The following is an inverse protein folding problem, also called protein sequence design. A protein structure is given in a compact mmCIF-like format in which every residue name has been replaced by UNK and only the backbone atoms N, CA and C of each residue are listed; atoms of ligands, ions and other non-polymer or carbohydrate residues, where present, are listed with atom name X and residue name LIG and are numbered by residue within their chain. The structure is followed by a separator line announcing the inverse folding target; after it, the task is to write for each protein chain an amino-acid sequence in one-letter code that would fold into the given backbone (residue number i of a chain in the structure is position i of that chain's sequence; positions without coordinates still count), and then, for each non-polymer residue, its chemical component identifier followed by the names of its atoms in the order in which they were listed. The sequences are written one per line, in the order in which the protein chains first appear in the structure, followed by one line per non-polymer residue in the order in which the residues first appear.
data_IF_913166912336
#
_entry.id   IF_913166912336
#
_cell.length_a   1.000
_cell.length_b   1.000
_cell.length_c   1.000
_cell.angle_alpha   90.00
_cell.angle_beta   90.00
_cell.angle_gamma   90.00
#
_symmetry.space_group_name_H-M   'P 1'
#
loop_
_entity.id
_entity.type
_entity.pdbx_description
1 polymer ?
#
# COMPACT_ATOMS: atom_id res chain seq x y z
N UNK A 1 44.25 11.50 0.41
CA UNK A 1 43.53 10.35 -0.57
C UNK A 1 43.22 10.94 -1.93
N UNK A 2 43.40 10.05 -2.74
CA UNK A 2 43.06 10.27 -4.15
C UNK A 2 41.89 9.55 -4.43
N UNK A 3 41.29 10.34 -5.26
CA UNK A 3 39.61 9.39 -6.07
C UNK A 3 39.98 9.66 -7.64
N UNK A 4 39.48 9.38 -8.00
CA UNK A 4 38.90 9.47 -9.90
C UNK A 4 37.55 9.20 -9.87
N UNK A 5 37.13 10.41 -10.23
CA UNK A 5 35.51 10.38 -11.08
C UNK A 5 35.60 10.31 -12.46
N UNK A 6 34.79 9.50 -12.56
CA UNK A 6 34.78 9.15 -14.21
C UNK A 6 33.09 9.82 -14.65
N UNK A 7 33.19 10.85 -15.79
CA UNK A 7 32.13 11.90 -15.82
C UNK A 7 31.49 12.75 -15.56
N UNK A 8 31.64 13.84 -16.31
CA UNK A 8 31.89 15.18 -15.66
C UNK A 8 30.59 16.32 -15.99
N UNK A 9 29.33 15.60 -15.03
CA UNK A 9 28.31 15.93 -14.85
C UNK A 9 27.47 16.16 -14.12
N UNK A 10 26.26 16.84 -13.73
CA UNK A 10 25.97 17.48 -12.07
C UNK A 10 26.52 16.84 -11.73
N UNK A 11 26.21 15.97 -11.36
CA UNK A 11 25.92 14.58 -9.80
C UNK A 11 27.53 14.60 -9.85
N UNK A 12 28.49 14.55 -10.18
CA UNK A 12 30.14 14.25 -10.14
C UNK A 12 30.22 16.29 -9.87
N UNK A 13 30.19 17.17 -10.21
CA UNK A 13 30.08 18.30 -9.60
C UNK A 13 29.24 18.52 -8.32
N UNK A 14 28.23 17.99 -7.73
CA UNK A 14 27.92 18.11 -6.36
C UNK A 14 28.44 17.24 -5.25
N UNK A 15 29.25 15.37 -5.82
CA UNK A 15 29.82 15.20 -5.19
C UNK A 15 30.85 15.50 -4.96
N UNK A 16 31.62 16.53 -5.84
CA UNK A 16 33.11 17.55 -5.33
C UNK A 16 32.98 18.13 -4.45
N UNK A 17 31.82 18.81 -4.12
CA UNK A 17 31.49 20.53 -3.64
C UNK A 17 31.58 19.36 -1.73
N UNK A 18 30.77 18.60 -2.16
CA UNK A 18 30.24 17.78 -0.61
C UNK A 18 31.62 17.12 0.25
N UNK A 19 32.40 15.99 -1.04
CA UNK A 19 33.75 15.70 -0.28
C UNK A 19 34.65 16.10 0.83
N UNK A 20 34.98 16.05 1.72
CA UNK A 20 36.08 16.53 2.59
C UNK A 20 37.29 17.01 1.42
N UNK A 21 37.78 18.31 1.81
CA UNK A 21 38.98 19.05 1.30
C UNK A 21 40.42 17.93 1.21
N UNK A 22 40.45 17.12 2.00
CA UNK A 22 40.99 16.14 2.38
C UNK A 22 41.08 14.87 0.90
N UNK A 23 40.84 15.36 0.07
CA UNK A 23 40.85 14.16 -1.20
C UNK A 23 40.81 15.15 -2.13
N UNK A 24 41.81 14.55 -2.74
CA UNK A 24 42.73 14.93 -4.23
C UNK A 24 42.16 14.48 -5.37
N UNK A 25 41.34 14.93 -6.37
CA UNK A 25 40.16 14.83 -6.99
C UNK A 25 40.67 15.27 -8.67
N UNK A 26 40.43 13.61 -9.82
CA UNK A 26 40.63 13.65 -10.96
C UNK A 26 39.48 13.47 -11.50
N UNK A 27 38.88 14.08 -12.33
CA UNK A 27 37.56 13.83 -13.46
C UNK A 27 38.09 13.80 -14.94
N UNK A 28 37.88 12.72 -15.22
CA UNK A 28 37.45 11.96 -16.67
C UNK A 28 36.35 11.92 -17.18
N UNK A 29 36.34 12.74 -18.55
CA UNK A 29 35.30 12.49 -19.42
C UNK A 29 35.94 12.39 -20.91
N UNK A 30 35.27 12.22 -21.58
CA UNK A 30 35.87 12.05 -22.98
C UNK A 30 35.24 13.05 -23.62
N UNK A 31 34.42 13.93 -23.39
CA UNK A 31 34.21 15.19 -24.18
C UNK A 31 35.13 16.14 -23.36
N UNK A 32 35.49 17.13 -24.29
CA UNK A 32 36.32 18.06 -24.19
C UNK A 32 35.52 19.27 -23.37
N UNK A 33 34.32 19.81 -24.46
CA UNK A 33 33.72 20.67 -24.17
C UNK A 33 33.25 20.77 -22.65
N UNK A 34 32.58 19.54 -22.11
CA UNK A 34 31.87 19.13 -20.57
C UNK A 34 33.26 19.31 -20.06
N UNK A 35 34.19 18.99 -19.92
CA UNK A 35 35.48 19.09 -19.26
C UNK A 35 35.88 20.73 -19.11
N UNK A 36 35.96 21.59 -20.00
CA UNK A 36 35.95 23.30 -20.31
C UNK A 36 35.17 23.35 -19.40
N UNK A 37 33.78 23.52 -19.50
CA UNK A 37 32.90 23.70 -18.78
C UNK A 37 32.18 23.68 -17.45
N UNK A 38 33.34 22.82 -16.50
CA UNK A 38 32.90 21.91 -15.75
C UNK A 38 33.76 22.67 -14.70
N UNK A 39 33.05 23.56 -14.18
CA UNK A 39 33.84 24.59 -13.00
C UNK A 39 33.37 24.10 -11.46
N UNK A 40 34.12 23.85 -10.44
CA UNK A 40 33.86 23.46 -9.02
C UNK A 40 34.59 24.53 -8.59
N UNK A 41 34.32 24.37 -7.09
CA UNK A 41 34.24 25.72 -5.78
C UNK A 41 36.11 24.94 -5.39
N UNK A 42 36.95 24.03 -6.10
CA UNK A 42 38.08 23.15 -6.03
C UNK A 42 38.63 23.38 -6.71
N UNK A 43 40.30 22.89 -6.99
CA UNK A 43 41.25 22.65 -7.76
C UNK A 43 40.86 21.21 -7.77
N UNK A 44 40.80 20.86 -9.40
CA UNK A 44 40.50 19.46 -9.57
C UNK A 44 41.27 19.24 -11.27
N UNK A 45 42.10 17.73 -11.01
CA UNK A 45 42.50 17.68 -12.45
C UNK A 45 41.69 16.63 -13.68
N UNK A 46 41.50 18.03 -14.38
CA UNK A 46 40.88 17.76 -15.74
C UNK A 46 41.79 16.87 -16.74
N UNK A 47 40.70 15.44 -16.86
CA UNK A 47 42.07 14.34 -17.60
C UNK A 47 40.59 14.53 -19.07
N UNK A 48 40.85 14.70 -20.27
CA UNK A 48 40.32 14.20 -21.41
C UNK A 48 40.53 12.87 -21.63
N UNK A 49 39.91 12.11 -22.19
CA UNK A 49 40.06 10.77 -23.17
C UNK A 49 39.05 9.45 -22.15
N UNK A 50 39.18 8.63 -22.50
CA UNK A 50 37.87 7.14 -22.72
C UNK A 50 39.22 6.51 -21.20
N UNK A 51 38.20 6.44 -20.31
CA UNK A 51 38.10 5.70 -19.12
C UNK A 51 38.44 4.26 -19.06
N UNK A 52 38.21 3.74 -20.25
CA UNK A 52 37.93 2.11 -20.55
C UNK A 52 39.47 2.09 -20.31
N UNK A 53 40.28 2.90 -21.24
CA UNK A 53 41.60 3.10 -21.26
C UNK A 53 42.48 2.67 -20.06
N UNK A 54 43.40 2.16 -19.44
CA UNK A 54 44.32 2.09 -18.71
C UNK A 54 45.30 2.75 -18.32
N UNK A 55 45.57 3.62 -19.87
CA UNK A 55 46.62 4.27 -19.72
C UNK A 55 45.96 6.00 -19.45
N UNK A 56 44.81 5.83 -19.71
CA UNK A 56 43.72 7.35 -19.08
C UNK A 56 43.47 7.34 -17.58
N UNK A 57 43.51 5.98 -16.88
CA UNK A 57 43.40 5.83 -15.75
C UNK A 57 44.13 6.32 -15.02
N UNK A 58 45.88 5.80 -15.69
CA UNK A 58 46.98 6.42 -15.30
C UNK A 58 47.37 7.60 -14.83
N UNK A 59 47.17 8.30 -16.09
CA UNK A 59 46.99 9.56 -16.41
C UNK A 59 46.16 10.33 -15.00
N UNK A 60 45.20 10.03 -14.85
CA UNK A 60 44.43 10.16 -13.69
C UNK A 60 44.81 9.79 -12.39
N UNK A 61 45.91 9.27 -12.19
CA UNK A 61 46.44 8.74 -10.78
C UNK A 61 46.08 7.53 -10.66
N UNK A 62 45.80 6.31 -11.38
CA UNK A 62 45.21 4.97 -10.55
C UNK A 62 45.99 4.46 -9.95
N UNK A 63 47.04 4.42 -9.97
CA UNK A 63 48.22 3.61 -9.07
C UNK A 63 48.20 4.53 -7.79
N UNK A 64 47.92 5.80 -7.80
CA UNK A 64 48.01 6.78 -6.38
C UNK A 64 46.26 6.64 -5.71
N UNK A 65 44.97 6.15 -6.48
CA UNK A 65 43.93 6.40 -6.24
C UNK A 65 43.36 5.51 -4.95
N UNK A 66 42.79 6.03 -4.15
CA UNK A 66 42.14 4.88 -2.91
C UNK A 66 40.75 4.56 -3.24
N UNK A 67 40.33 5.83 -4.17
CA UNK A 67 38.71 5.40 -4.69
C UNK A 67 38.50 5.91 -6.23
N UNK A 68 37.80 4.74 -6.74
CA UNK A 68 36.77 5.04 -8.00
C UNK A 68 35.68 5.81 -7.67
N UNK A 69 34.75 6.50 -8.24
CA UNK A 69 33.32 6.84 -8.61
C UNK A 69 33.35 6.60 -10.44
N UNK A 70 32.33 5.87 -10.73
CA UNK A 70 32.04 5.85 -12.19
C UNK A 70 30.41 6.72 -12.50
N UNK A 71 30.20 7.70 -13.32
CA UNK A 71 28.71 8.40 -12.96
C UNK A 71 28.70 8.19 -14.69
N UNK A 72 29.22 7.30 -15.47
CA UNK A 72 28.60 7.47 -17.33
C UNK A 72 27.51 7.13 -17.26
N UNK A 73 26.74 7.28 -18.15
CA UNK A 73 25.16 6.74 -18.84
C UNK A 73 25.13 5.63 -19.32
N UNK A 74 26.38 4.70 -19.31
CA UNK A 74 26.60 3.33 -19.78
C UNK A 74 27.01 2.49 -18.57
N UNK A 75 26.17 1.50 -17.97
CA UNK A 75 26.22 0.16 -17.25
C UNK A 75 27.31 -0.83 -17.68
N UNK A 76 27.83 -0.74 -19.16
CA UNK A 76 28.95 -1.37 -19.22
C UNK A 76 29.75 -0.72 -19.32
N UNK A 77 30.59 0.58 -19.99
CA UNK A 77 31.71 1.57 -19.25
C UNK A 77 31.89 1.35 -18.00
N UNK A 78 30.82 1.60 -17.11
CA UNK A 78 30.86 1.84 -15.67
C UNK A 78 31.95 0.55 -15.58
N UNK A 79 30.88 -0.76 -15.60
CA UNK A 79 31.78 -1.78 -15.10
C UNK A 79 33.00 -2.19 -15.95
N UNK A 80 33.39 -2.12 -16.94
CA UNK A 80 35.20 -1.63 -17.43
C UNK A 80 35.84 -1.43 -16.74
N UNK A 81 35.38 -0.01 -16.20
CA UNK A 81 36.11 1.12 -15.71
C UNK A 81 36.51 0.04 -14.46
N UNK A 82 35.70 -0.33 -14.02
CA UNK A 82 35.61 -0.72 -12.29
C UNK A 82 36.32 -2.21 -12.63
N UNK A 83 36.40 -3.04 -13.59
CA UNK A 83 36.88 -4.25 -13.59
C UNK A 83 38.58 -3.69 -13.50
N UNK A 84 39.02 -2.65 -14.47
CA UNK A 84 40.33 -1.78 -14.12
C UNK A 84 41.18 -1.82 -12.95
N UNK A 85 39.74 -0.94 -12.29
CA UNK A 85 40.25 -0.50 -10.77
C UNK A 85 40.18 -1.77 -9.79
N UNK A 86 39.60 -2.92 -10.07
CA UNK A 86 39.66 -3.87 -8.88
C UNK A 86 41.32 -4.45 -9.46
N UNK A 87 41.43 -4.82 -10.76
CA UNK A 87 42.46 -5.59 -10.90
C UNK A 87 43.51 -4.06 -10.39
N UNK A 88 43.66 -3.23 -10.31
CA UNK A 88 44.90 -1.87 -10.04
C UNK A 88 44.20 -1.81 -8.39
N UNK A 89 43.50 -2.79 -7.90
CA UNK A 89 43.55 -3.24 -6.26
C UNK A 89 42.94 -1.48 -5.40
N UNK A 90 42.05 -0.85 -5.93
CA UNK A 90 41.29 0.43 -5.70
C UNK A 90 40.44 -0.36 -4.77
N UNK A 91 40.41 -0.04 -3.08
CA UNK A 91 39.79 -0.28 -1.99
C UNK A 91 38.14 -0.21 -2.20
N UNK A 92 38.11 1.34 -3.05
CA UNK A 92 36.30 1.93 -3.02
C UNK A 92 35.74 2.00 -4.17
N UNK A 93 35.69 1.22 -4.71
CA UNK A 93 34.52 1.21 -5.94
C UNK A 93 33.14 1.82 -5.95
N UNK A 94 32.81 2.78 -6.44
CA UNK A 94 31.40 3.40 -6.67
C UNK A 94 30.87 3.42 -8.19
N UNK A 95 29.78 3.65 -7.98
CA UNK A 95 28.95 3.33 -9.29
C UNK A 95 27.15 3.71 -9.09
N UNK A 96 27.40 4.32 -10.31
CA UNK A 96 25.53 4.76 -10.44
C UNK A 96 25.72 3.46 -11.69
N UNK A 97 24.03 3.15 -11.02
CA UNK A 97 23.28 2.29 -12.05
C UNK A 97 22.50 2.36 -12.59
N UNK A 98 22.22 2.34 -14.32
CA UNK A 98 20.85 2.93 -15.00
C UNK A 98 20.13 2.02 -15.20
N UNK A 99 20.45 0.75 -15.34
CA UNK A 99 19.55 -0.89 -15.52
C UNK A 99 20.12 -1.84 -14.29
N UNK A 100 18.32 -2.05 -14.09
CA UNK A 100 18.78 -2.51 -12.69
C UNK A 100 18.77 -3.94 -12.69
N UNK A 101 18.48 -4.35 -14.15
CA UNK A 101 18.99 -6.08 -15.05
C UNK A 101 20.42 -6.30 -14.65
N UNK A 102 21.53 -5.08 -14.70
CA UNK A 102 22.83 -5.19 -14.57
C UNK A 102 23.48 -5.57 -12.77
N UNK A 103 22.50 -5.38 -11.92
CA UNK A 103 22.91 -5.25 -10.51
C UNK A 103 23.73 -6.90 -10.61
N UNK A 104 23.55 -7.42 -10.44
CA UNK A 104 24.03 -9.27 -10.56
C UNK A 104 25.87 -8.81 -11.11
N UNK A 105 25.87 -8.31 -12.56
CA UNK A 105 27.45 -7.93 -13.08
C UNK A 105 28.00 -7.43 -11.80
N UNK A 106 28.02 -6.35 -11.13
CA UNK A 106 28.95 -5.42 -10.25
C UNK A 106 28.59 -6.12 -9.42
N UNK A 107 27.61 -7.10 -8.58
CA UNK A 107 28.18 -7.67 -7.38
C UNK A 107 29.30 -8.50 -7.12
N UNK A 108 29.41 -8.78 -8.10
CA UNK A 108 30.87 -9.82 -8.29
C UNK A 108 31.97 -8.96 -8.47
N UNK A 109 31.96 -7.73 -8.21
CA UNK A 109 32.98 -6.85 -8.06
C UNK A 109 33.30 -6.21 -6.59
N UNK A 110 32.12 -6.11 -5.88
CA UNK A 110 32.54 -5.49 -4.56
C UNK A 110 31.89 -4.06 -4.55
N UNK A 111 31.38 -3.54 -5.56
CA UNK A 111 30.83 -2.36 -5.82
C UNK A 111 29.92 -1.61 -4.96
N UNK A 112 30.15 -0.42 -4.66
CA UNK A 112 28.72 0.26 -3.79
C UNK A 112 27.92 0.81 -5.48
N UNK A 113 27.14 0.55 -4.88
CA UNK A 113 26.10 0.86 -6.39
C UNK A 113 24.92 1.49 -5.68
N UNK A 114 24.48 3.08 -6.18
CA UNK A 114 24.00 3.98 -6.36
C UNK A 114 23.09 4.27 -7.89
N UNK A 115 21.67 3.98 -7.34
CA UNK A 115 20.09 3.74 -8.24
C UNK A 115 19.33 4.79 -8.44
N UNK A 116 19.97 6.23 -9.51
CA UNK A 116 19.80 7.18 -9.44
C UNK A 116 17.81 7.75 -9.69
N UNK A 117 17.72 6.66 -10.20
CA UNK A 117 15.89 6.08 -10.84
C UNK A 117 15.13 6.11 -9.36
N UNK A 118 15.67 5.62 -8.15
CA UNK A 118 14.74 5.00 -7.33
C UNK A 118 14.73 6.16 -6.06
N UNK A 119 16.30 7.09 -6.05
CA UNK A 119 16.49 7.97 -5.25
C UNK A 119 15.38 9.53 -5.68
N UNK A 120 15.54 9.67 -7.32
CA UNK A 120 14.56 10.75 -7.71
C UNK A 120 13.24 10.58 -7.48
N UNK A 121 12.82 9.23 -7.66
CA UNK A 121 11.87 8.30 -7.54
C UNK A 121 11.29 9.03 -6.09
N UNK A 122 11.80 8.58 -5.12
CA UNK A 122 11.49 8.49 -3.74
C UNK A 122 11.21 9.99 -2.90
N UNK A 123 12.45 11.18 -3.78
CA UNK A 123 12.08 12.59 -3.73
C UNK A 123 11.06 13.36 -3.94
N UNK A 124 10.83 12.58 -5.26
CA UNK A 124 9.38 13.30 -6.11
C UNK A 124 8.08 12.68 -5.27
N UNK A 125 8.15 11.47 -4.98
CA UNK A 125 7.35 11.13 -3.85
C UNK A 125 6.67 11.74 -2.64
N UNK A 126 7.73 11.87 -2.48
CA UNK A 126 8.25 13.10 -0.91
C UNK A 126 7.42 14.54 -1.11
N UNK A 127 7.86 15.03 -2.52
CA UNK A 127 7.24 16.44 -2.94
C UNK A 127 5.38 16.25 -3.15
N UNK A 128 5.17 14.78 -3.49
CA UNK A 128 3.88 14.53 -4.32
C UNK A 128 2.66 14.38 -2.92
N UNK A 129 3.57 13.82 -2.14
CA UNK A 129 2.71 13.02 -0.75
C UNK A 129 3.50 13.19 0.41
N UNK A 130 3.59 14.84 0.70
CA UNK A 130 4.49 15.46 1.83
C UNK A 130 3.52 14.83 3.26
N UNK A 131 2.99 13.89 3.19
CA UNK A 131 2.57 13.51 4.47
C UNK A 131 2.67 12.33 4.96
N UNK A 132 3.50 11.56 3.39
CA UNK A 132 4.52 10.53 3.81
C UNK A 132 5.68 10.45 4.22
N UNK A 133 6.11 9.53 5.29
CA UNK A 133 7.39 9.96 5.47
C UNK A 133 8.58 9.47 5.27
N UNK A 134 9.76 10.31 5.34
CA UNK A 134 11.01 10.31 4.68
C UNK A 134 11.06 9.16 5.76
N UNK A 135 12.08 7.78 5.45
CA UNK A 135 12.56 6.72 5.17
C UNK A 135 14.04 6.88 4.99
N UNK A 136 14.83 6.96 5.91
CA UNK A 136 16.71 6.95 5.64
C UNK A 136 17.15 5.39 6.33
N UNK A 137 17.53 4.77 5.42
CA UNK A 137 18.05 3.40 6.23
C UNK A 137 19.73 3.63 6.22
N UNK A 138 19.61 3.16 7.92
CA UNK A 138 20.93 2.97 8.50
C UNK A 138 21.30 1.60 9.33
N UNK A 139 21.91 1.25 9.68
CA UNK A 139 22.87 0.28 10.53
C UNK A 139 23.01 -0.57 9.25
N UNK A 140 23.82 -0.48 8.28
CA UNK A 140 23.52 -1.53 7.60
C UNK A 140 22.16 -2.36 6.54
N UNK A 141 21.26 -1.30 6.63
CA UNK A 141 19.49 -1.66 6.18
C UNK A 141 18.83 -2.21 7.31
N UNK A 142 19.67 -2.91 8.57
CA UNK A 142 18.97 -3.40 9.34
C UNK A 142 17.74 -2.06 10.46
N UNK A 143 17.66 -0.84 10.15
CA UNK A 143 17.04 0.24 10.82
C UNK A 143 16.64 1.25 9.89
N UNK A 144 15.50 2.20 10.09
CA UNK A 144 15.04 3.38 8.90
C UNK A 144 14.47 4.50 10.48
N UNK A 145 14.80 5.36 9.63
CA UNK A 145 14.67 6.48 10.25
C UNK A 145 13.10 6.96 9.88
N UNK A 146 11.69 7.09 10.31
CA UNK A 146 10.95 8.23 9.81
C UNK A 146 10.83 9.27 10.47
N UNK A 147 10.11 10.66 9.65
CA UNK A 147 9.43 11.44 10.72
C UNK A 147 7.64 11.90 9.84
N UNK A 148 7.07 11.84 10.77
CA UNK A 148 5.52 12.00 10.74
C UNK A 148 4.86 13.05 11.22
N UNK A 149 4.14 13.75 10.59
CA UNK A 149 3.40 14.99 11.30
C UNK A 149 2.36 14.35 11.77
N UNK A 150 1.90 14.78 12.82
CA UNK A 150 0.67 14.28 13.84
C UNK A 150 -0.42 15.11 13.70
N UNK A 151 -1.42 14.34 12.51
CA UNK A 151 -2.88 14.82 12.05
C UNK A 151 -2.92 15.10 13.64
N UNK A 152 -5.29 15.80 13.24
CA UNK A 152 -5.98 15.77 14.32
C UNK A 152 -6.65 14.06 14.88
N UNK A 153 -6.53 13.25 14.43
CA UNK A 153 -6.89 12.09 13.88
C UNK A 153 -6.11 11.02 14.04
N UNK A 154 -5.16 11.50 14.50
CA UNK A 154 -4.01 10.22 14.95
C UNK A 154 -4.14 9.72 16.57
N UNK A 155 -3.91 8.03 15.95
CA UNK A 155 -4.37 7.32 17.32
C UNK A 155 -3.28 7.86 18.36
N UNK A 156 -2.21 8.38 18.75
CA UNK A 156 -1.17 8.86 19.31
C UNK A 156 -1.36 9.98 20.16
N UNK A 157 -2.46 11.13 19.48
CA UNK A 157 -2.75 12.45 19.68
C UNK A 157 -2.92 12.22 21.22
N UNK A 158 -2.56 13.30 22.28
CA UNK A 158 -2.62 13.14 23.66
C UNK A 158 -1.95 11.81 24.61
N UNK A 159 -1.83 10.94 23.73
CA UNK A 159 -1.09 9.74 24.96
C UNK A 159 0.40 10.38 24.88
N UNK A 160 0.66 9.80 26.29
CA UNK A 160 2.07 9.63 26.42
C UNK A 160 3.09 9.11 25.83
N UNK A 161 4.27 9.30 25.75
CA UNK A 161 5.08 8.22 25.03
C UNK A 161 5.47 6.53 25.43
N UNK A 162 5.19 6.66 26.88
CA UNK A 162 5.58 5.76 27.82
C UNK A 162 4.17 4.65 27.49
N UNK A 163 2.99 4.81 26.93
CA UNK A 163 1.74 4.30 26.90
C UNK A 163 1.70 3.77 25.11
N UNK A 164 3.00 4.49 24.39
CA UNK A 164 2.93 3.65 23.16
C UNK A 164 4.14 3.13 22.70
N UNK A 165 5.03 2.75 23.69
CA UNK A 165 6.15 2.07 24.19
C UNK A 165 6.34 0.93 23.10
N UNK A 166 7.09 0.08 22.37
CA UNK A 166 7.26 -0.68 21.10
C UNK A 166 8.98 -1.57 21.10
N UNK A 167 8.93 -2.60 21.23
CA UNK A 167 10.39 -2.93 21.31
C UNK A 167 10.93 -2.80 19.70
N UNK A 168 9.96 -2.40 18.81
CA UNK A 168 10.42 -2.43 17.37
C UNK A 168 10.29 -1.02 16.91
N UNK A 169 10.53 -0.13 17.59
CA UNK A 169 10.60 1.71 17.17
C UNK A 169 10.92 2.47 18.74
N UNK A 170 11.82 3.47 18.51
CA UNK A 170 11.79 4.23 19.51
C UNK A 170 11.57 6.11 19.03
N UNK A 171 11.02 6.92 19.62
CA UNK A 171 10.66 8.38 19.45
C UNK A 171 12.57 8.75 19.41
N UNK A 172 12.48 9.26 18.28
CA UNK A 172 13.80 9.71 18.60
C UNK A 172 13.92 11.45 18.80
N UNK A 173 12.63 11.80 18.78
CA UNK A 173 12.82 13.51 18.58
C UNK A 173 11.50 14.14 18.16
N UNK A 174 10.80 15.08 18.59
CA UNK A 174 9.42 15.82 18.35
C UNK A 174 10.01 17.00 17.69
N UNK A 175 9.59 17.65 16.80
CA UNK A 175 9.93 19.09 16.07
C UNK A 175 8.08 19.73 16.28
N UNK A 176 8.12 20.87 17.97
CA UNK A 176 6.73 21.43 17.75
C UNK A 176 7.14 22.52 17.49
N UNK A 177 6.26 23.05 17.19
CA UNK A 177 6.39 24.95 16.80
C UNK A 177 7.78 25.24 16.14
N UNK A 178 8.66 24.58 15.51
CA UNK A 178 9.90 25.03 15.25
C UNK A 178 11.19 24.88 16.07
N UNK A 179 10.81 24.36 17.66
CA UNK A 179 11.70 23.47 18.48
C UNK A 179 11.63 22.37 18.51
N UNK A 180 13.09 21.60 18.90
CA UNK A 180 13.39 20.18 18.80
C UNK A 180 12.97 19.93 20.72
N UNK A 181 12.38 19.10 21.03
CA UNK A 181 12.10 18.41 22.27
C UNK A 181 13.02 17.08 22.17
N UNK A 182 13.34 16.90 22.99
CA UNK A 182 13.80 15.55 23.79
C UNK A 182 13.19 14.95 24.22
N UNK A 183 12.30 14.03 23.87
CA UNK A 183 11.26 13.05 24.12
C UNK A 183 11.90 12.07 25.23
N UNK A 184 10.77 12.21 26.12
CA UNK A 184 10.65 10.74 27.53
C UNK A 184 9.35 10.50 27.58
N UNK A 185 9.84 9.50 28.47
CA UNK A 185 8.04 8.41 28.85
C UNK A 185 6.96 9.45 28.98
N UNK A 186 7.14 10.83 29.57
CA UNK A 186 5.92 11.68 30.07
C UNK A 186 5.99 12.81 28.89
N UNK A 187 6.33 12.69 27.86
CA UNK A 187 6.10 13.28 27.29
C UNK A 187 4.92 13.17 26.15
N UNK A 188 4.11 13.87 26.12
CA UNK A 188 2.81 14.07 25.10
C UNK A 188 2.68 14.05 23.59
N UNK A 189 2.02 13.52 22.87
CA UNK A 189 2.18 14.04 21.39
C UNK A 189 1.32 14.86 21.12
N UNK A 190 1.42 15.69 20.71
CA UNK A 190 0.28 16.83 20.13
C UNK A 190 0.12 16.76 18.46
N UNK A 191 -1.48 17.12 18.28
CA UNK A 191 -1.57 17.57 16.77
C UNK A 191 -0.62 18.18 16.68
N UNK A 192 0.18 18.53 15.30
CA UNK A 192 1.08 19.29 14.32
C UNK A 192 2.66 19.05 15.24
N UNK A 193 2.69 18.08 15.68
CA UNK A 193 4.26 17.42 16.45
C UNK A 193 4.90 16.89 14.72
N UNK A 194 6.26 17.14 14.37
CA UNK A 194 6.33 16.30 13.39
C UNK A 194 7.70 15.41 14.29
N UNK A 195 7.25 14.28 14.32
CA UNK A 195 7.96 12.81 15.16
C UNK A 195 8.86 12.16 14.23
N UNK A 196 10.32 12.34 15.12
CA UNK A 196 11.05 11.51 14.34
C UNK A 196 11.47 9.97 14.93
N UNK A 197 10.77 8.88 14.33
CA UNK A 197 11.04 7.68 14.74
C UNK A 197 12.06 6.88 14.26
N UNK A 198 12.59 6.03 14.79
CA UNK A 198 13.87 4.93 14.37
C UNK A 198 12.75 3.60 15.07
N UNK A 199 12.92 2.78 13.60
CA UNK A 199 12.56 1.36 14.09
C UNK A 199 12.97 -0.03 13.37
N UNK A 200 13.32 -0.71 13.31
CA UNK A 200 13.68 -1.71 12.57
C UNK A 200 12.72 -2.02 11.45
N UNK A 201 13.72 -2.69 10.05
CA UNK A 201 13.45 -2.91 9.06
C UNK A 201 12.16 -4.05 8.88
N UNK A 202 11.25 -3.88 8.58
CA UNK A 202 9.71 -4.34 8.51
C UNK A 202 9.04 -3.97 9.22
N UNK A 203 8.83 -2.98 10.27
CA UNK A 203 7.73 -2.85 11.08
C UNK A 203 7.24 -1.34 10.59
N UNK A 204 7.78 -0.48 9.04
CA UNK A 204 7.41 1.12 8.73
C UNK A 204 5.75 0.71 8.83
N UNK A 205 5.02 -0.28 7.77
CA UNK A 205 3.82 0.27 7.64
C UNK A 205 3.24 -0.11 8.99
N UNK A 206 3.51 -0.74 9.94
CA UNK A 206 2.74 -0.43 11.71
C UNK A 206 2.94 0.60 12.14
N UNK A 207 4.22 1.05 11.96
CA UNK A 207 4.83 2.52 12.76
C UNK A 207 3.84 3.85 12.03
N UNK A 208 3.80 3.38 11.10
CA UNK A 208 3.23 4.65 10.39
C UNK A 208 1.80 4.70 10.34
N UNK A 209 1.05 3.80 10.67
CA UNK A 209 -0.25 3.18 11.24
C UNK A 209 -0.34 3.75 12.46
N UNK A 210 0.23 3.65 13.41
CA UNK A 210 -0.22 4.22 14.66
C UNK A 210 -0.15 5.53 14.72
N UNK A 211 1.25 6.23 14.18
CA UNK A 211 1.44 7.02 14.36
C UNK A 211 0.43 8.86 13.50
N UNK A 212 0.74 7.58 12.24
CA UNK A 212 -0.41 8.97 11.11
C UNK A 212 -2.33 8.79 11.30
N UNK A 213 -1.96 7.64 12.14
CA UNK A 213 -3.90 7.29 11.91
C UNK A 213 -4.30 6.42 10.53
N UNK A 214 -4.76 5.19 10.65
CA UNK A 214 -5.55 5.10 9.49
C UNK A 214 -6.45 5.90 9.50
N UNK A 215 -6.35 6.73 8.52
CA UNK A 215 -7.64 7.55 7.86
C UNK A 215 -8.40 6.02 6.93
N UNK A 216 -9.52 6.23 7.70
CA UNK A 216 -10.41 4.71 7.00
C UNK A 216 -10.60 5.48 5.62
N UNK A 217 -9.81 5.27 4.33
CA UNK A 217 -10.01 5.31 3.16
C UNK A 217 -10.92 4.42 2.46
N UNK A 218 -11.36 3.58 3.11
CA UNK A 218 -12.76 2.77 2.29
C UNK A 218 -13.74 3.36 2.09
N UNK A 219 -14.45 3.62 0.90
CA UNK A 219 -14.21 3.03 -0.44
C UNK A 219 -13.46 3.81 -1.33
N UNK A 220 -12.70 4.83 -0.58
CA UNK A 220 -11.79 6.36 -1.16
C UNK A 220 -10.83 5.33 -2.09
N UNK A 221 -10.00 4.00 -1.67
CA UNK A 221 -9.05 3.79 -2.62
C UNK A 221 -9.20 3.30 -4.14
N UNK A 222 -10.85 2.95 -4.14
CA UNK A 222 -11.35 2.32 -5.61
C UNK A 222 -12.05 3.35 -6.18
N UNK A 223 -13.08 4.35 -4.90
CA UNK A 223 -13.36 5.71 -5.70
C UNK A 223 -14.68 6.29 -4.64
N UNK A 224 -14.98 7.42 -5.03
CA UNK A 224 -15.71 8.09 -3.82
C UNK A 224 -17.73 7.95 -3.52
N UNK A 225 -17.95 7.18 -4.85
CA UNK A 225 -19.12 7.28 -4.60
C UNK A 225 -19.76 5.72 -4.74
N UNK A 226 -20.69 5.57 -3.79
CA UNK A 226 -21.21 3.40 -3.70
C UNK A 226 -22.50 4.03 -4.83
N UNK A 227 -22.21 2.46 -5.76
CA UNK A 227 -23.75 2.37 -6.90
C UNK A 227 -24.39 1.26 -5.89
N UNK A 228 -25.95 1.54 -5.84
CA UNK A 228 -27.04 0.47 -5.19
C UNK A 228 -27.71 0.17 -6.25
N UNK A 229 -27.63 -1.07 -7.29
CA UNK A 229 -28.32 -2.14 -8.13
C UNK A 229 -29.41 -2.42 -7.96
N UNK A 230 -30.55 -1.69 -7.99
CA UNK A 230 -31.88 -2.08 -7.53
C UNK A 230 -32.78 -2.75 -8.74
N UNK A 231 -32.67 -3.98 -9.26
CA UNK A 231 -33.46 -4.60 -9.79
C UNK A 231 -34.56 -5.43 -9.66
N UNK A 232 -35.28 -5.44 -8.16
CA UNK A 232 -36.47 -5.98 -7.52
C UNK A 232 -36.83 -5.06 -6.20
N UNK A 233 -38.04 -4.72 -6.18
CA UNK A 233 -38.90 -4.12 -5.58
C UNK A 233 -38.58 -4.76 -3.87
N UNK A 234 -38.65 -6.40 -4.15
CA UNK A 234 -38.51 -6.91 -2.61
C UNK A 234 -37.13 -6.24 -1.77
N UNK A 235 -36.13 -5.90 -2.79
CA UNK A 235 -34.83 -5.47 -2.38
C UNK A 235 -34.86 -4.05 -1.79
N UNK A 236 -36.12 -3.38 -1.89
CA UNK A 236 -35.80 -2.14 -0.89
C UNK A 236 -35.47 -1.72 0.18
N UNK A 237 -36.35 -2.93 0.76
CA UNK A 237 -35.67 -2.96 2.18
C UNK A 237 -34.50 -3.12 3.00
N UNK A 238 -33.48 -3.77 2.12
CA UNK A 238 -32.44 -3.85 2.37
C UNK A 238 -31.45 -2.87 2.05
N UNK A 239 -32.49 -1.49 1.16
CA UNK A 239 -31.52 -0.31 1.12
C UNK A 239 -30.86 0.70 1.94
N UNK A 240 -31.49 0.33 3.26
CA UNK A 240 -31.20 0.93 4.49
C UNK A 240 -29.45 0.60 4.86
N UNK A 241 -29.45 -0.40 4.42
CA UNK A 241 -27.89 -0.85 4.91
C UNK A 241 -26.82 -0.14 4.22
N UNK A 242 -27.29 0.84 2.89
CA UNK A 242 -26.32 1.59 2.18
C UNK A 242 -26.29 2.71 2.94
N UNK A 243 -27.33 3.69 3.26
CA UNK A 243 -27.42 4.72 4.27
C UNK A 243 -26.66 4.44 5.50
N UNK A 244 -26.50 3.56 5.97
CA UNK A 244 -26.07 2.95 6.92
C UNK A 244 -24.36 3.31 6.89
N UNK A 245 -24.03 2.13 5.65
CA UNK A 245 -22.88 2.07 5.15
C UNK A 245 -21.53 3.22 4.76
N UNK A 246 -22.67 4.30 4.03
CA UNK A 246 -22.26 5.84 4.01
C UNK A 246 -21.90 6.55 5.01
N UNK A 247 -22.34 6.42 5.51
CA UNK A 247 -22.67 7.29 6.82
C UNK A 247 -21.43 6.93 7.80
N UNK A 248 -20.60 5.55 7.71
CA UNK A 248 -20.23 4.65 8.95
C UNK A 248 -18.82 4.71 7.61
N UNK A 249 -18.73 5.11 6.23
CA UNK A 249 -17.37 5.14 5.49
C UNK A 249 -17.21 6.49 5.16
N UNK A 250 -15.84 6.76 3.82
CA UNK A 250 -15.64 7.57 3.61
C UNK A 250 -16.42 8.01 2.21
N UNK A 251 -17.14 7.15 1.87
CA UNK A 251 -18.24 7.37 0.59
C UNK A 251 -19.07 9.15 0.46
N UNK A 252 -18.72 9.53 -0.29
CA UNK A 252 -19.26 10.73 -0.31
C UNK A 252 -20.40 10.87 -1.34
N UNK A 253 -21.09 9.97 -2.20
CA UNK A 253 -22.55 9.61 -2.65
C UNK A 253 -22.88 8.40 -2.86
N UNK A 254 -24.66 8.53 -2.89
CA UNK A 254 -25.01 7.41 -3.15
C UNK A 254 -25.75 7.50 -4.50
N UNK A 255 -25.41 6.59 -5.72
CA UNK A 255 -26.05 6.58 -6.96
C UNK A 255 -26.95 5.47 -7.16
N UNK A 256 -28.13 5.45 -7.92
CA UNK A 256 -29.15 3.89 -7.80
C UNK A 256 -28.92 4.26 -9.25
N UNK A 257 -28.94 2.29 -9.50
CA UNK A 257 -29.11 1.96 -10.83
C UNK A 257 -30.93 1.59 -11.41
N UNK A 258 -31.78 1.57 -11.20
CA UNK A 258 -32.90 0.81 -11.02
C UNK A 258 -33.41 0.96 -12.62
N UNK A 259 -34.46 -0.45 -12.46
CA UNK A 259 -35.51 -0.17 -13.81
C UNK A 259 -36.38 0.56 -13.79
N UNK A 260 -37.07 0.66 -15.11
CA UNK A 260 -38.07 2.43 -15.11
C UNK A 260 -39.78 1.31 -14.64
N UNK A 261 -39.18 0.01 -14.63
CA UNK A 261 -40.77 -0.48 -14.80
C UNK A 261 -40.76 -1.29 -12.87
N UNK A 262 -39.64 -0.70 -12.33
CA UNK A 262 -39.59 -1.31 -10.89
C UNK A 262 -40.69 -0.78 -9.79
N UNK A 263 -40.73 0.58 -10.05
CA UNK A 263 -42.23 1.57 -9.59
C UNK A 263 -43.20 1.79 -10.12
N UNK A 264 -44.11 1.31 -10.05
CA UNK A 264 -45.77 1.55 -10.41
C UNK A 264 -45.70 3.22 -11.08
N UNK A 265 -45.07 3.52 -12.46
CA UNK A 265 -45.29 4.45 -13.31
C UNK A 265 -45.53 5.82 -12.46
N UNK A 266 -45.21 5.93 -11.58
CA UNK A 266 -45.10 6.81 -10.50
C UNK A 266 -43.77 7.46 -10.01
N UNK A 267 -42.98 8.21 -11.08
CA UNK A 267 -41.84 8.79 -10.53
C UNK A 267 -41.71 9.65 -9.05
N UNK A 268 -42.49 10.26 -8.65
CA UNK A 268 -42.87 10.99 -7.52
C UNK A 268 -42.85 9.81 -6.69
N UNK A 269 -44.09 9.02 -6.30
CA UNK A 269 -44.04 8.23 -5.30
C UNK A 269 -42.81 7.37 -5.52
N UNK A 270 -41.80 7.05 -6.32
CA UNK A 270 -40.95 6.19 -5.92
C UNK A 270 -39.39 7.03 -5.14
N UNK A 271 -39.45 8.58 -5.69
CA UNK A 271 -38.81 9.04 -5.31
C UNK A 271 -39.23 9.53 -3.74
N UNK A 272 -40.59 10.14 -3.11
CA UNK A 272 -40.76 9.74 -1.95
C UNK A 272 -40.45 8.82 -0.84
N UNK A 273 -40.57 7.00 -1.59
CA UNK A 273 -40.46 6.17 -1.13
C UNK A 273 -38.78 5.96 -0.90
N UNK A 274 -37.95 6.52 -1.61
CA UNK A 274 -36.24 5.97 -1.86
C UNK A 274 -35.88 7.22 -0.77
N UNK A 275 -36.71 8.20 -0.75
CA UNK A 275 -36.39 9.55 0.43
C UNK A 275 -36.59 9.01 2.01
N UNK A 276 -37.70 8.26 2.24
CA UNK A 276 -38.12 7.47 2.93
C UNK A 276 -36.56 6.25 3.94
N UNK A 277 -36.86 5.71 2.85
CA UNK A 277 -35.73 4.87 3.22
C UNK A 277 -34.30 5.28 3.22
N UNK A 278 -33.95 5.86 2.87
CA UNK A 278 -32.78 7.02 3.02
C UNK A 278 -32.46 8.45 3.29
N UNK A 279 -33.31 8.41 4.44
CA UNK A 279 -33.14 9.63 5.15
C UNK A 279 -33.11 10.74 4.39
N UNK A 280 -31.77 11.26 5.35
CA UNK A 280 -31.64 12.49 4.82
C UNK A 280 -30.38 12.60 3.78
N UNK A 281 -30.21 11.10 3.55
CA UNK A 281 -28.69 10.69 2.07
C UNK A 281 -29.16 11.55 0.84
N UNK A 282 -28.13 12.00 0.28
CA UNK A 282 -28.33 12.94 -1.32
C UNK A 282 -28.21 11.92 -1.64
N UNK A 283 -28.81 11.41 -2.70
CA UNK A 283 -28.58 10.67 -4.23
C UNK A 283 -29.15 10.47 -5.69
N UNK A 284 -28.33 10.13 -6.38
CA UNK A 284 -29.05 10.20 -7.67
C UNK A 284 -29.11 9.11 -8.28
N UNK A 285 -30.40 9.51 -9.17
CA UNK A 285 -31.28 7.81 -9.99
C UNK A 285 -30.66 8.10 -11.32
N UNK A 286 -30.68 6.26 -11.50
CA UNK A 286 -30.23 6.18 -13.34
C UNK A 286 -31.38 5.51 -13.57
N UNK A 287 -32.48 5.52 -13.99
CA UNK A 287 -33.18 4.46 -14.82
C UNK A 287 -33.10 3.88 -16.48
N UNK A 288 -32.98 2.86 -15.93
CA UNK A 288 -32.88 1.48 -17.27
C UNK A 288 -33.61 1.23 -17.72
N UNK A 289 -34.23 0.24 -19.01
CA UNK A 289 -34.90 -0.41 -19.31
C UNK A 289 -34.80 -2.29 -18.82
N UNK A 290 -33.69 -2.40 -18.77
CA UNK A 290 -33.04 -3.46 -18.72
C UNK A 290 -31.40 -2.88 -17.40
N UNK A 291 -30.69 -3.86 -16.98
CA UNK A 291 -30.02 -3.35 -16.26
C UNK A 291 -28.72 -4.80 -16.61
N UNK A 292 -28.18 -4.47 -17.96
CA UNK A 292 -27.19 -5.38 -18.21
C UNK A 292 -26.03 -5.17 -17.86
N UNK A 293 -24.91 -6.14 -17.49
CA UNK A 293 -24.13 -6.03 -17.16
C UNK A 293 -22.93 -5.26 -18.28
N UNK A 294 -22.72 -4.60 -19.09
CA UNK A 294 -22.20 -4.06 -19.81
C UNK A 294 -22.54 -2.26 -19.43
N UNK A 295 -24.28 -1.92 -18.95
CA UNK A 295 -24.39 -0.95 -18.37
C UNK A 295 -23.72 -0.38 -17.06
N UNK A 296 -23.92 -1.30 -16.42
CA UNK A 296 -23.51 -1.16 -15.05
C UNK A 296 -21.38 -0.99 -15.14
N UNK A 297 -20.72 -1.60 -16.18
CA UNK A 297 -19.53 -1.63 -16.47
C UNK A 297 -19.32 -0.14 -17.14
N UNK A 298 -20.54 -0.07 -17.59
CA UNK A 298 -20.28 1.56 -18.29
C UNK A 298 -20.12 2.91 -17.52
N UNK A 299 -21.37 2.40 -16.50
CA UNK A 299 -22.30 3.09 -15.20
C UNK A 299 -20.64 3.54 -14.29
N UNK A 300 -20.02 2.30 -14.29
CA UNK A 300 -18.82 2.40 -13.39
C UNK A 300 -17.48 2.91 -13.99
N UNK A 301 -17.12 3.18 -14.75
CA UNK A 301 -16.03 3.51 -16.01
C UNK A 301 -16.67 5.39 -16.00
N UNK A 302 -17.70 5.47 -16.11
CA UNK A 302 -18.10 7.29 -16.21
C UNK A 302 -18.00 7.62 -14.82
N UNK A 303 -18.09 6.88 -13.78
CA UNK A 303 -18.35 7.20 -12.00
C UNK A 303 -17.09 7.11 -11.41
N UNK A 304 -16.53 7.79 -10.44
CA UNK A 304 -15.77 7.45 -9.61
C UNK A 304 -16.20 6.61 -8.74
N UNK A 305 -16.87 4.95 -9.00
CA UNK A 305 -17.17 4.36 -8.06
C UNK A 305 -16.37 3.75 -7.33
N UNK A 306 -16.67 3.24 -6.06
CA UNK A 306 -15.75 3.21 -4.80
C UNK A 306 -16.52 1.71 -4.28
N UNK A 307 -17.93 1.35 -4.39
CA UNK A 307 -18.41 0.00 -4.08
C UNK A 307 -19.50 -0.07 -4.81
N UNK A 308 -19.68 -1.35 -5.18
CA UNK A 308 -20.86 -1.75 -5.96
C UNK A 308 -21.79 -2.67 -4.75
N UNK A 309 -23.21 -1.49 -4.57
CA UNK A 309 -24.14 -2.07 -3.55
C UNK A 309 -25.38 -3.39 -4.22
N UNK A 310 -25.53 -4.52 -3.82
CA UNK A 310 -26.34 -5.45 -4.14
C UNK A 310 -27.49 -5.69 -2.89
N UNK A 311 -28.68 -5.16 -2.81
CA UNK A 311 -29.27 -5.65 -2.04
C UNK A 311 -29.92 -7.11 -2.62
N UNK A 312 -29.36 -8.25 -1.39
CA UNK A 312 -30.01 -9.46 -1.78
C UNK A 312 -31.22 -9.98 -1.07
N UNK A 313 -32.04 -10.83 -1.89
CA UNK A 313 -33.15 -11.81 -1.02
C UNK A 313 -32.83 -13.19 -1.49
N UNK A 314 -33.91 -14.07 -0.63
CA UNK A 314 -34.08 -15.57 -0.77
C UNK A 314 -34.16 -15.68 -2.32
N UNK A 315 -34.75 -14.94 -3.10
CA UNK A 315 -34.63 -15.36 -4.27
C UNK A 315 -33.73 -15.23 -5.42
N UNK A 316 -32.90 -14.80 -5.10
CA UNK A 316 -31.36 -14.01 -6.17
C UNK A 316 -31.14 -15.49 -6.81
N UNK A 317 -30.66 -15.35 -7.63
CA UNK A 317 -30.27 -16.23 -8.65
C UNK A 317 -29.16 -16.20 -8.62
N UNK A 318 -28.31 -17.31 -8.62
CA UNK A 318 -26.86 -17.71 -8.65
C UNK A 318 -25.88 -17.55 -9.78
N UNK A 319 -26.59 -17.19 -11.03
CA UNK A 319 -26.21 -16.18 -12.24
C UNK A 319 -25.85 -14.73 -12.10
N UNK A 320 -26.55 -14.40 -11.05
CA UNK A 320 -26.24 -12.49 -10.74
C UNK A 320 -25.42 -12.27 -10.41
N UNK A 321 -25.17 -12.89 -8.63
CA UNK A 321 -24.07 -13.06 -8.08
C UNK A 321 -22.72 -13.46 -8.81
N UNK A 322 -22.87 -14.55 -9.64
CA UNK A 322 -21.65 -14.54 -10.19
C UNK A 322 -20.83 -13.66 -11.50
N UNK A 323 -22.20 -12.84 -12.39
CA UNK A 323 -21.75 -11.83 -12.94
C UNK A 323 -21.47 -10.35 -11.83
N UNK A 324 -22.05 -10.11 -11.14
CA UNK A 324 -21.78 -9.27 -10.24
C UNK A 324 -20.06 -9.49 -9.67
N UNK A 325 -19.79 -10.47 -9.10
CA UNK A 325 -18.58 -10.61 -8.53
C UNK A 325 -17.19 -10.87 -9.88
N UNK A 326 -18.05 -11.12 -11.06
CA UNK A 326 -17.07 -10.75 -12.39
C UNK A 326 -16.75 -9.52 -12.62
N UNK A 327 -17.99 -8.96 -12.82
CA UNK A 327 -18.38 -7.13 -13.05
C UNK A 327 -17.25 -6.55 -11.81
N UNK A 328 -17.15 -7.11 -10.88
CA UNK A 328 -16.29 -6.55 -9.52
C UNK A 328 -14.46 -6.45 -9.95
N UNK A 329 -14.31 -7.68 -10.47
CA UNK A 329 -12.85 -8.52 -10.99
C UNK A 329 -12.66 -7.43 -11.64
N UNK A 330 -13.44 -7.41 -12.79
CA UNK A 330 -12.88 -6.57 -13.59
C UNK A 330 -13.12 -5.43 -14.12
N UNK A 331 -13.72 -4.68 -13.05
CA UNK A 331 -13.40 -3.27 -12.69
C UNK A 331 -12.32 -3.01 -11.63
N UNK A 332 -12.07 -4.07 -10.75
CA UNK A 332 -11.06 -3.93 -9.30
C UNK A 332 -12.12 -3.24 -8.73
N UNK A 333 -13.61 -3.26 -8.07
CA UNK A 333 -14.15 -2.42 -7.24
C UNK A 333 -14.84 -3.35 -6.24
N UNK A 334 -14.98 -3.16 -5.12
CA UNK A 334 -15.74 -4.57 -4.05
C UNK A 334 -17.11 -4.46 -4.10
N UNK A 335 -17.69 -5.45 -4.07
CA UNK A 335 -19.45 -5.76 -4.11
C UNK A 335 -19.31 -5.99 -2.81
N UNK A 336 -20.44 -5.46 -2.02
CA UNK A 336 -21.31 -5.46 -1.09
C UNK A 336 -22.99 -6.18 -1.33
N UNK A 337 -22.60 -7.69 -0.81
CA UNK A 337 -23.86 -8.27 -1.07
C UNK A 337 -24.98 -8.09 0.34
N UNK A 338 -25.67 -7.31 0.07
CA UNK A 338 -26.71 -6.63 1.63
C UNK A 338 -27.44 -7.56 2.00
N UNK A 339 -27.53 -7.63 3.07
CA UNK A 339 -28.71 -8.55 3.71
C UNK A 339 -29.72 -8.07 4.93
N UNK A 340 -29.29 -6.63 5.23
CA UNK A 340 -29.86 -6.02 6.04
C UNK A 340 -29.33 -6.28 7.46
N UNK A 341 -28.18 -6.75 7.88
CA UNK A 341 -27.42 -7.37 9.19
C UNK A 341 -26.69 -6.39 10.30
N UNK A 342 -26.52 -5.01 9.31
CA UNK A 342 -26.11 -3.87 10.44
C UNK A 342 -26.95 -3.56 11.55
N UNK A 343 -26.50 -2.79 12.32
CA UNK A 343 -25.55 -2.18 12.38
C UNK A 343 -24.71 -3.53 12.27
N UNK A 344 -22.90 -3.32 11.87
CA UNK A 344 -22.19 -4.17 12.03
C UNK A 344 -21.43 -4.12 13.35
N UNK A 345 -21.31 -5.03 14.29
CA UNK A 345 -21.25 -5.01 15.56
C UNK A 345 -19.77 -6.09 15.51
N UNK A 346 -19.96 -7.45 14.67
CA UNK A 346 -19.42 -8.35 14.35
C UNK A 346 -18.55 -8.48 13.02
N UNK A 347 -17.46 -8.34 12.46
CA UNK A 347 -16.85 -8.61 11.29
C UNK A 347 -16.19 -10.11 11.06
N UNK A 348 -16.52 -11.19 10.04
CA UNK A 348 -16.02 -12.41 9.94
C UNK A 348 -15.31 -11.98 8.91
N UNK A 349 -13.76 -12.45 8.97
CA UNK A 349 -12.38 -11.86 7.89
C UNK A 349 -12.38 -13.92 7.51
N UNK A 350 -12.03 -13.85 6.52
CA UNK A 350 -11.91 -15.16 6.24
C UNK A 350 -10.61 -15.39 5.43
N UNK A 351 -9.10 -16.11 6.27
CA UNK A 351 -7.94 -15.61 6.31
C UNK A 351 -7.87 -17.55 4.96
N UNK A 352 -7.29 -17.43 4.40
CA UNK A 352 -6.53 -18.26 3.38
C UNK A 352 -4.68 -18.15 3.39
N UNK A 353 -3.84 -19.23 2.68
CA UNK A 353 -2.79 -19.43 2.97
C UNK A 353 -1.93 -18.12 1.96
N UNK A 354 -2.63 -17.20 1.26
CA UNK A 354 -1.79 -16.74 0.36
C UNK A 354 -2.17 -15.16 1.07
N UNK A 355 -2.61 -14.89 2.26
CA UNK A 355 -2.92 -13.62 2.91
C UNK A 355 -2.02 -12.27 3.14
N UNK A 356 -1.14 -12.76 2.94
CA UNK A 356 0.45 -11.79 3.37
C UNK A 356 0.27 -10.26 2.19
N UNK A 357 -0.29 -9.05 2.91
CA UNK A 357 -0.38 -8.04 1.49
C UNK A 357 -1.85 -7.76 0.62
N UNK A 358 -2.48 -8.56 1.41
CA UNK A 358 -4.06 -8.81 0.45
C UNK A 358 -5.00 -7.76 1.05
N UNK A 359 -5.31 -6.66 -0.07
CA UNK A 359 -6.20 -4.95 0.53
C UNK A 359 -7.58 -5.60 1.59
N UNK A 360 -8.47 -6.99 1.61
CA UNK A 360 -9.17 -7.60 2.32
C UNK A 360 -9.19 -7.35 3.76
N UNK A 361 -7.27 -7.68 4.23
CA UNK A 361 -7.14 -7.40 5.53
C UNK A 361 -7.24 -5.43 5.91
N UNK A 362 -6.60 -4.64 4.94
CA UNK A 362 -6.72 -3.52 5.18
C UNK A 362 -7.56 -2.74 5.47
N UNK A 363 -8.79 -3.31 4.98
CA UNK A 363 -10.25 -2.59 4.65
C UNK A 363 -11.07 -3.41 5.73
N UNK A 364 -10.58 -4.81 5.99
CA UNK A 364 -11.76 -5.17 7.07
C UNK A 364 -10.76 -4.57 8.78
N UNK A 365 -9.34 -4.23 8.65
CA UNK A 365 -9.27 -3.21 9.69
C UNK A 365 -9.53 -1.74 10.02
N UNK A 366 -9.73 -1.48 8.66
CA UNK A 366 -10.44 -0.39 8.57
C UNK A 366 -11.87 -0.43 8.53
N UNK A 367 -12.93 -0.73 8.37
CA UNK A 367 -14.21 -1.02 8.84
C UNK A 367 -13.82 -1.55 10.43
N UNK A 368 -13.74 -2.05 10.74
CA UNK A 368 -13.72 -2.41 12.43
C UNK A 368 -12.86 -1.31 12.84
N UNK A 369 -12.41 -0.60 12.90
CA UNK A 369 -11.84 0.70 12.95
C UNK A 369 -13.20 1.22 13.14
N UNK A 370 -12.94 1.98 12.08
CA UNK A 370 -14.65 2.61 11.82
C UNK A 370 -15.70 2.73 12.37
N UNK A 371 -16.10 1.42 12.31
CA UNK A 371 -17.43 1.25 12.72
C UNK A 371 -17.49 0.42 14.25
N UNK A 372 -16.09 0.35 15.17
CA UNK A 372 -16.16 0.22 16.37
C UNK A 372 -16.66 -1.56 16.74
N UNK A 373 -16.46 -1.73 15.58
CA UNK A 373 -16.56 -3.46 15.41
C UNK A 373 -16.05 -4.40 16.07
N UNK A 374 -15.86 -5.39 16.48
CA UNK A 374 -14.88 -6.75 16.96
C UNK A 374 -14.41 -7.25 15.33
N UNK A 375 -13.27 -7.17 15.42
CA UNK A 375 -13.15 -8.40 14.29
C UNK A 375 -12.99 -9.59 14.20
N UNK A 376 -13.07 -10.88 13.68
CA UNK A 376 -13.04 -12.27 13.83
C UNK A 376 -12.46 -12.78 12.74
N UNK A 377 -11.33 -13.06 12.75
CA UNK A 377 -10.33 -14.11 11.91
C UNK A 377 -10.26 -15.74 11.72
N UNK A 378 -11.30 -15.54 10.81
CA UNK A 378 -11.72 -16.95 10.35
C UNK A 378 -10.53 -17.67 9.39
N UNK A 379 -9.92 -18.88 10.10
CA UNK A 379 -9.19 -19.84 9.49
C UNK A 379 -9.37 -21.18 9.73
N UNK A 380 -9.62 -21.85 8.41
CA UNK A 380 -10.61 -22.80 7.78
C UNK A 380 -9.25 -23.73 7.14
N UNK A 381 -8.78 -24.81 7.94
CA UNK A 381 -7.64 -25.74 7.70
C UNK A 381 -8.02 -26.96 6.92
N UNK A 382 -7.16 -27.40 6.07
CA UNK A 382 -7.43 -28.55 5.08
C UNK A 382 -7.73 -29.80 6.06
N UNK A 383 -8.13 -30.83 5.73
CA UNK A 383 -8.37 -32.21 6.41
C UNK A 383 -6.53 -32.19 6.87
N UNK A 384 -6.26 -32.90 8.03
CA UNK A 384 -4.62 -33.37 7.86
C UNK A 384 -3.81 -34.34 7.21
N UNK A 385 -4.58 -35.03 6.56
CA UNK A 385 -4.53 -36.31 5.15
C UNK A 385 -4.36 -35.59 4.08
N UNK A 386 -4.82 -34.12 3.76
CA UNK A 386 -4.33 -33.48 2.34
C UNK A 386 -3.38 -32.31 2.86
N UNK A 387 -3.06 -31.93 3.95
CA UNK A 387 -1.64 -31.12 4.07
C UNK A 387 -0.52 -31.52 3.66
N UNK A 388 0.04 -30.47 2.85
CA UNK A 388 1.59 -30.62 2.73
C UNK A 388 2.18 -29.35 3.13
N UNK A 389 3.14 -29.44 4.24
CA UNK A 389 4.19 -28.33 4.71
C UNK A 389 3.33 -26.63 5.34
N UNK A 390 1.49 -27.06 5.79
CA UNK A 390 1.13 -25.41 5.72
C UNK A 390 1.14 -25.31 7.01
N UNK A 391 1.47 -25.87 8.44
CA UNK A 391 1.24 -25.70 9.56
C UNK A 391 2.68 -24.77 9.82
N UNK A 392 3.61 -24.16 9.69
CA UNK A 392 4.35 -23.09 9.66
C UNK A 392 3.74 -22.23 8.83
N UNK A 393 3.64 -22.20 7.93
CA UNK A 393 2.99 -20.65 7.11
C UNK A 393 1.67 -19.92 8.03
N UNK A 394 0.67 -20.61 8.54
CA UNK A 394 -0.32 -20.07 9.13
C UNK A 394 0.02 -19.73 10.45
N UNK A 395 0.50 -19.91 11.36
CA UNK A 395 1.47 -19.54 12.39
C UNK A 395 2.16 -18.00 12.42
N UNK A 396 3.00 -17.85 10.84
CA UNK A 396 3.48 -16.54 10.86
C UNK A 396 2.64 -15.95 10.23
N UNK A 397 1.34 -15.90 9.52
CA UNK A 397 0.24 -15.02 8.99
C UNK A 397 -0.50 -14.55 10.09
N UNK A 398 -0.97 -15.79 11.29
CA UNK A 398 -1.47 -14.65 12.53
C UNK A 398 -0.77 -14.19 12.91
N UNK A 399 0.50 -14.47 13.56
CA UNK A 399 0.95 -13.72 14.02
C UNK A 399 1.61 -12.26 13.17
N UNK A 400 1.56 -11.68 11.87
CA UNK A 400 1.41 -10.73 11.17
C UNK A 400 0.12 -9.43 11.46
N UNK A 401 -0.85 -10.79 11.09
CA UNK A 401 -2.08 -10.26 11.38
C UNK A 401 -2.83 -9.88 12.68
N UNK A 402 -1.83 -10.33 13.77
CA UNK A 402 -1.92 -9.61 15.36
C UNK A 402 -1.11 -8.36 15.12
N UNK A 403 0.27 -8.64 15.14
CA UNK A 403 0.40 -7.12 14.96
C UNK A 403 0.01 -6.21 14.17
N UNK A 404 -0.58 -6.41 12.93
CA UNK A 404 -1.77 -5.52 12.14
C UNK A 404 -2.89 -4.96 12.80
N UNK A 405 -3.44 -6.02 13.58
CA UNK A 405 -4.85 -5.51 14.36
C UNK A 405 -4.22 -4.39 15.69
N UNK A 406 -3.06 -4.90 16.08
CA UNK A 406 -2.69 -3.73 17.50
C UNK A 406 -2.02 -2.27 16.70
N UNK A 407 -2.01 -2.34 15.50
CA UNK A 407 -1.46 -1.10 14.88
C UNK A 407 -2.45 -0.49 14.29
N UNK A 408 -3.54 -0.97 13.84
CA UNK A 408 -5.03 -0.20 13.91
C UNK A 408 -6.10 -0.01 15.24
N UNK A 409 -5.25 -0.28 16.09
CA UNK A 409 -6.53 -0.54 17.61
C UNK A 409 -7.44 -1.35 17.27
N UNK A 410 -7.24 -1.87 16.58
CA UNK A 410 -8.74 -3.10 16.50
C UNK A 410 -8.53 -4.64 17.19
N UNK A 411 -9.59 -5.01 18.00
CA UNK A 411 -9.61 -6.21 18.43
C UNK A 411 -9.44 -7.11 17.54
N UNK A 412 -8.76 -8.24 17.68
CA UNK A 412 -8.47 -9.12 16.36
C UNK A 412 -8.83 -10.63 17.14
N UNK A 413 -9.50 -11.35 17.30
CA UNK A 413 -10.00 -12.41 17.11
C UNK A 413 -9.47 -13.44 16.84
N UNK A 414 -9.43 -15.05 17.00
CA UNK A 414 -8.90 -15.55 15.92
C UNK A 414 -10.00 -17.44 16.38
N UNK A 415 -11.03 -17.69 15.44
CA UNK A 415 -11.39 -19.20 14.89
C UNK A 415 -11.04 -19.96 14.15
N UNK A 416 -10.44 -21.25 14.20
CA UNK A 416 -9.78 -22.38 14.21
C UNK A 416 -10.86 -23.43 13.32
N UNK A 417 -10.80 -23.96 12.12
CA UNK A 417 -11.98 -24.79 11.63
C UNK A 417 -11.23 -25.77 10.93
N UNK A 418 -11.95 -26.99 10.59
CA UNK A 418 -11.33 -28.23 10.03
C UNK A 418 -12.17 -28.20 9.18
N UNK A 419 -11.90 -28.53 7.56
CA UNK A 419 -12.57 -28.99 6.41
C UNK A 419 -12.62 -28.38 5.56
N UNK A 420 -14.14 -28.41 4.76
CA UNK A 420 -14.93 -27.28 3.28
C UNK A 420 -14.68 -26.12 3.55
N UNK A 421 -13.68 -25.32 2.86
CA UNK A 421 -14.14 -23.59 3.44
C UNK A 421 -15.12 -22.99 3.02
N UNK A 422 -15.50 -23.20 1.78
CA UNK A 422 -16.79 -22.47 1.39
C UNK A 422 -17.98 -23.17 2.51
N UNK A 423 -18.04 -24.23 2.84
CA UNK A 423 -19.56 -24.45 4.05
C UNK A 423 -19.43 -24.12 5.27
N UNK A 424 -18.25 -24.52 6.10
CA UNK A 424 -17.50 -24.28 6.82
C UNK A 424 -17.85 -22.24 7.14
N UNK A 425 -17.36 -21.43 6.36
CA UNK A 425 -17.60 -20.10 6.12
C UNK A 425 -18.72 -19.56 6.36
N UNK A 426 -19.50 -20.18 5.34
CA UNK A 426 -20.94 -20.27 5.45
C UNK A 426 -21.84 -20.16 6.82
N UNK A 427 -21.29 -21.36 7.42
CA UNK A 427 -22.30 -22.06 8.58
C UNK A 427 -21.71 -20.84 9.44
N UNK A 428 -20.76 -20.26 9.58
CA UNK A 428 -19.88 -19.48 10.55
C UNK A 428 -20.58 -17.56 10.41
N UNK A 429 -21.23 -17.23 9.37
CA UNK A 429 -21.93 -16.05 8.92
C UNK A 429 -22.97 -15.76 10.24
N UNK A 430 -23.60 -16.57 10.32
CA UNK A 430 -24.41 -16.50 11.29
C UNK A 430 -24.15 -15.90 12.51
N UNK A 431 -22.52 -15.69 13.00
CA UNK A 431 -22.12 -15.19 14.13
C UNK A 431 -22.00 -13.39 14.26
N UNK A 432 -21.85 -12.87 12.33
CA UNK A 432 -21.38 -11.80 11.80
C UNK A 432 -22.26 -10.53 11.05
N UNK A 433 -22.30 -9.91 11.54
CA UNK A 433 -23.13 -8.78 11.27
C UNK A 433 -22.46 -8.71 9.65
N UNK A 434 -21.18 -8.80 9.27
CA UNK A 434 -20.41 -8.60 8.42
C UNK A 434 -19.30 -9.30 7.79
N UNK A 435 -19.43 -10.16 7.08
CA UNK A 435 -18.64 -10.82 6.52
C UNK A 435 -17.75 -10.67 5.17
N UNK A 436 -15.97 -10.63 4.82
CA UNK A 436 -15.40 -10.01 4.34
C UNK A 436 -14.56 -11.19 3.82
N UNK A 437 -14.58 -11.48 2.41
CA UNK A 437 -13.86 -12.18 1.80
C UNK A 437 -13.10 -11.29 0.32
N UNK A 438 -11.77 -11.84 0.06
CA UNK A 438 -10.83 -11.40 -0.30
C UNK A 438 -10.58 -12.02 -1.42
N UNK A 439 -10.26 -11.66 -2.39
CA UNK A 439 -9.64 -12.18 -3.72
C UNK A 439 -8.43 -13.10 -3.46
N UNK A 440 -7.73 -14.31 -3.99
CA UNK A 440 -6.64 -14.68 -3.74
C UNK A 440 -5.95 -14.66 -5.15
N UNK A 441 -4.15 -14.31 -4.48
CA UNK A 441 -2.92 -14.08 -5.59
C UNK A 441 -3.27 -15.16 -7.11
N UNK A 442 -3.89 -16.53 -6.64
CA UNK A 442 -4.05 -17.31 -7.74
C UNK A 442 -5.13 -17.43 -8.64
N UNK A 443 -6.46 -16.76 -8.12
CA UNK A 443 -7.56 -16.60 -8.95
C UNK A 443 -8.09 -18.23 -9.09
N UNK A 444 -8.01 -19.23 -8.58
CA UNK A 444 -7.94 -20.84 -8.70
C UNK A 444 -9.61 -20.77 -9.20
N UNK A 445 -10.07 -21.53 -9.80
CA UNK A 445 -11.21 -22.39 -9.97
C UNK A 445 -12.05 -22.42 -8.65
N UNK A 446 -11.11 -22.87 -7.95
CA UNK A 446 -11.78 -23.11 -6.56
C UNK A 446 -11.90 -22.16 -5.64
N UNK A 447 -11.50 -20.70 -5.88
CA UNK A 447 -11.70 -19.65 -5.06
C UNK A 447 -12.53 -18.81 -5.07
N UNK A 448 -12.73 -18.48 -6.68
CA UNK A 448 -14.27 -17.95 -7.45
C UNK A 448 -15.43 -19.37 -6.97
N UNK A 449 -15.43 -20.29 -6.50
CA UNK A 449 -16.49 -20.80 -6.03
C UNK A 449 -16.69 -20.60 -4.79
N UNK A 450 -15.85 -20.55 -4.19
CA UNK A 450 -15.94 -20.30 -2.53
C UNK A 450 -16.55 -19.07 -2.36
N UNK A 451 -16.24 -17.59 -3.31
CA UNK A 451 -16.65 -17.08 -2.96
C UNK A 451 -18.10 -16.54 -3.75
N UNK A 452 -18.37 -17.38 -4.75
CA UNK A 452 -19.62 -17.78 -5.40
C UNK A 452 -20.74 -17.91 -4.66
N UNK A 453 -20.15 -19.70 -3.60
CA UNK A 453 -20.68 -20.01 -2.83
C UNK A 453 -21.17 -19.05 -1.44
N UNK A 454 -20.32 -18.77 -0.78
CA UNK A 454 -20.23 -18.03 0.91
C UNK A 454 -21.45 -16.44 0.30
N UNK A 455 -21.19 -16.18 -1.05
CA UNK A 455 -21.80 -14.91 -1.47
C UNK A 455 -23.45 -15.33 -1.55
N UNK A 456 -23.97 -16.33 -2.56
CA UNK A 456 -25.13 -17.10 -2.14
C UNK A 456 -25.95 -17.18 -0.85
N UNK A 457 -25.17 -18.10 0.04
CA UNK A 457 -25.14 -18.85 0.41
C UNK A 457 -25.49 -17.95 2.53
N UNK A 458 -24.72 -17.31 2.60
CA UNK A 458 -24.70 -16.32 3.81
C UNK A 458 -25.95 -15.91 4.53
N UNK A 459 -25.50 -15.86 5.83
CA UNK A 459 -27.07 -15.25 6.21
C UNK A 459 -26.50 -13.65 6.95
N UNK A 460 -25.27 -13.55 6.76
CA UNK A 460 -24.68 -11.63 6.93
C UNK A 460 -24.72 -11.34 5.83
N UNK A 461 -24.41 -10.06 5.28
CA UNK A 461 -23.98 -9.49 4.36
C UNK A 461 -22.63 -9.38 4.44
N UNK A 462 -22.24 -9.68 2.68
CA UNK A 462 -20.69 -10.14 2.43
C UNK A 462 -20.39 -9.06 1.21
N UNK A 463 -19.06 -8.64 2.11
CA UNK A 463 -18.19 -7.64 1.09
C UNK A 463 -17.08 -8.60 0.73
N UNK A 464 -17.04 -8.69 -0.75
CA UNK A 464 -16.14 -9.28 -1.82
C UNK A 464 -15.36 -8.37 -2.09
N UNK A 465 -14.15 -8.20 -1.87
CA UNK A 465 -13.07 -7.21 -2.36
C UNK A 465 -12.21 -8.28 -3.59
N UNK A 466 -12.27 -8.00 -4.25
CA UNK A 466 -11.33 -8.16 -5.63
C UNK A 466 -9.59 -7.77 -5.57
N UNK A 467 -9.02 -8.55 -6.45
CA UNK A 467 -7.68 -8.09 -6.25
C UNK A 467 -7.22 -6.87 -7.54
#
# INVERSE_FOLDING_TARGET
MKVIIVGAHGEAKELINRVSSGWSISVIDLDQEKLRNFTTNRQIDKIQGDATSSLVLKKAGLDEATAIVTLTLSDEVNLEILKIAKQNNILRLSSIINESSHIDKFKELDVELVEPDILLARRFEHILEPRRVVSQAFAGGRAEALEIEISSDSPVRGKKLREIGSDYYIVGALLRKGKVIIPHGDTEIETGDLVTIVLQSGAFSNVINLFSGSESRFPLEFGKDIVVVLDNEKNLKNLSESEFFIRNTKATSLKLITKEDLFDNNLESTEETLKAVLKDQEFDITYKNKISNKDLENFINENSIGTIFYPVDDSISKSKIKSLISIANKSKIPVLFSRSTYPYKTIGLLINDNFVGNSSNVIAFDLSSTMSAKLVGVIINQPTFLQSDGEQKVSDTVQKLQDLALSHEVQLDFENFEGNEAKIFTDQTSSYDLSIIGSNSSQSWQDRKVIEFVSTNSNSSVLYIPR
#
